data_IF_654724990397
#
_entry.id   IF_654724990397
#
_cell.length_a   1.000
_cell.length_b   1.000
_cell.length_c   1.000
_cell.angle_alpha   90.00
_cell.angle_beta   90.00
_cell.angle_gamma   90.00
#
_symmetry.space_group_name_H-M   'P 1'
#
loop_
_entity.id
_entity.type
_entity.pdbx_description
1 polymer ?
#
# COMPACT_ATOMS: atom_id res chain seq x y z
N UNK A 1 7.10 -10.86 -22.92
CA UNK A 1 7.30 -9.12 -22.50
C UNK A 1 6.60 -8.85 -21.15
N UNK A 2 5.17 -9.05 -21.32
CA UNK A 2 4.66 -8.36 -20.13
C UNK A 2 5.25 -8.23 -18.88
N UNK A 3 5.55 -9.82 -18.67
CA UNK A 3 6.18 -9.84 -17.05
C UNK A 3 8.06 -8.67 -17.06
N UNK A 4 8.52 -8.50 -17.95
CA UNK A 4 9.85 -7.66 -17.91
C UNK A 4 8.85 -6.36 -17.67
N UNK A 5 8.12 -6.28 -18.08
CA UNK A 5 7.82 -4.51 -17.81
C UNK A 5 7.35 -4.15 -16.95
N UNK A 6 6.61 -5.43 -16.29
CA UNK A 6 6.00 -4.97 -14.90
C UNK A 6 7.31 -5.33 -13.77
N UNK A 7 8.31 -6.20 -13.76
CA UNK A 7 9.68 -6.24 -12.89
C UNK A 7 9.78 -4.42 -13.28
N UNK A 8 10.03 -3.56 -14.32
CA UNK A 8 10.77 -2.84 -14.89
C UNK A 8 9.80 -1.76 -13.75
N UNK A 9 8.51 -2.17 -13.86
CA UNK A 9 7.56 -0.74 -13.14
C UNK A 9 7.67 -0.95 -11.51
N UNK A 10 7.29 -1.99 -10.81
CA UNK A 10 7.76 -2.24 -9.83
C UNK A 10 9.29 -1.58 -9.02
N UNK A 11 10.13 -2.08 -9.81
CA UNK A 11 11.52 -1.55 -9.41
C UNK A 11 11.81 0.01 -9.53
N UNK A 12 10.78 0.66 -10.50
CA UNK A 12 10.78 2.32 -10.81
C UNK A 12 10.23 2.28 -9.56
N UNK A 13 9.08 1.84 -9.12
CA UNK A 13 8.55 2.63 -7.87
C UNK A 13 9.40 2.40 -6.71
N UNK A 14 10.14 1.19 -6.33
CA UNK A 14 10.88 0.60 -5.15
C UNK A 14 11.86 1.79 -5.36
N UNK A 15 12.63 2.77 -6.26
CA UNK A 15 13.19 3.05 -6.79
C UNK A 15 12.65 4.93 -5.55
N UNK A 16 11.24 4.63 -6.08
CA UNK A 16 10.67 6.85 -6.70
C UNK A 16 11.50 7.09 -6.99
N UNK A 17 11.65 6.50 -8.59
CA UNK A 17 12.14 7.03 -9.67
C UNK A 17 11.30 7.50 -10.62
N UNK A 18 10.39 9.42 -9.85
CA UNK A 18 9.46 9.95 -10.86
C UNK A 18 9.70 9.61 -12.16
N UNK A 19 10.73 10.58 -12.77
CA UNK A 19 11.01 10.76 -14.42
C UNK A 19 10.98 9.67 -14.73
N UNK A 20 11.17 8.11 -14.41
CA UNK A 20 11.18 6.91 -15.17
C UNK A 20 9.63 5.99 -15.23
N UNK A 21 8.94 6.48 -14.05
CA UNK A 21 7.54 6.24 -13.72
C UNK A 21 6.53 6.84 -14.95
N UNK A 22 7.10 8.11 -15.19
CA UNK A 22 6.39 8.91 -16.08
C UNK A 22 6.58 8.67 -17.74
N UNK A 23 7.88 8.31 -17.92
CA UNK A 23 8.50 8.47 -18.91
C UNK A 23 7.46 6.65 -19.30
N UNK A 24 7.44 5.62 -18.42
CA UNK A 24 7.07 4.40 -18.22
C UNK A 24 5.49 4.57 -18.67
N UNK A 25 4.67 5.04 -18.31
CA UNK A 25 3.31 5.46 -18.18
C UNK A 25 2.82 6.24 -19.79
N UNK A 26 3.97 7.16 -19.97
CA UNK A 26 3.22 7.66 -21.59
C UNK A 26 3.86 6.74 -22.33
N UNK A 27 4.97 5.45 -22.77
CA UNK A 27 5.00 4.79 -23.02
C UNK A 27 4.43 3.20 -23.35
N UNK A 28 3.12 3.41 -22.44
CA UNK A 28 2.52 1.95 -22.43
C UNK A 28 1.08 2.12 -22.16
N UNK A 29 0.80 0.51 -22.36
CA UNK A 29 -1.03 1.32 -22.32
C UNK A 29 -1.70 1.37 -20.29
N UNK A 30 -2.75 1.45 -20.41
CA UNK A 30 -3.23 2.17 -19.26
C UNK A 30 -3.55 0.66 -18.56
N UNK A 31 -3.69 -1.02 -19.58
CA UNK A 31 -3.56 -1.99 -19.18
C UNK A 31 -2.19 -2.21 -18.40
N UNK A 32 -1.17 -2.37 -19.00
CA UNK A 32 0.08 -2.70 -18.76
C UNK A 32 0.30 -1.93 -17.08
N UNK A 33 -0.11 -0.50 -17.01
CA UNK A 33 0.13 -0.11 -15.52
C UNK A 33 -0.72 -0.62 -14.65
N UNK A 34 -1.71 -0.99 -14.80
CA UNK A 34 -3.05 -0.88 -14.11
C UNK A 34 -3.26 -3.07 -13.79
N UNK A 35 -3.10 -3.50 -14.60
CA UNK A 35 -3.42 -4.97 -14.53
C UNK A 35 -2.81 -5.55 -12.97
N UNK A 36 -3.34 -6.31 -12.41
CA UNK A 36 -2.77 -6.62 -11.29
C UNK A 36 -1.59 -8.05 -11.87
N UNK A 37 -0.94 -8.06 -11.15
CA UNK A 37 0.00 -9.14 -11.36
C UNK A 37 -0.73 -10.12 -11.51
N UNK A 38 0.45 -11.70 -11.81
CA UNK A 38 0.17 -12.62 -11.89
C UNK A 38 -1.19 -12.92 -10.45
N UNK A 39 -1.75 -14.08 -10.18
CA UNK A 39 -2.53 -14.28 -8.74
C UNK A 39 -1.71 -14.06 -7.07
N UNK A 40 -0.58 -14.32 -7.72
CA UNK A 40 0.52 -13.80 -6.46
C UNK A 40 1.06 -12.56 -6.47
N UNK A 41 1.36 -11.80 -7.64
CA UNK A 41 1.93 -10.76 -7.85
C UNK A 41 0.82 -9.87 -6.98
N UNK A 42 1.09 -8.46 -6.42
CA UNK A 42 0.52 -7.71 -5.70
C UNK A 42 0.15 -6.39 -6.88
N UNK A 43 -1.05 -5.57 -6.92
CA UNK A 43 -1.12 -4.48 -7.53
C UNK A 43 -0.05 -3.25 -7.95
N UNK A 44 -0.49 -2.51 -8.98
CA UNK A 44 0.60 -1.70 -8.66
C UNK A 44 0.88 -0.29 -7.99
N UNK A 45 -0.60 -0.40 -7.36
CA UNK A 45 -1.07 0.21 -6.41
C UNK A 45 -0.46 0.23 -4.73
N UNK A 46 -0.92 -0.91 -4.69
CA UNK A 46 -0.02 -1.90 -3.35
C UNK A 46 1.37 -1.53 -3.34
N UNK A 47 2.31 -1.97 -4.86
CA UNK A 47 3.71 -1.51 -4.14
C UNK A 47 3.65 -0.58 -4.48
N UNK A 48 3.08 0.63 -5.10
CA UNK A 48 3.28 1.92 -4.30
C UNK A 48 3.03 2.39 -3.26
N UNK A 49 1.73 1.79 -2.40
CA UNK A 49 1.29 1.92 -1.00
C UNK A 49 2.69 1.56 -0.07
N UNK A 50 3.26 0.48 -0.27
CA UNK A 50 3.99 -0.58 0.21
C UNK A 50 5.52 -0.21 0.23
N UNK A 51 6.16 0.60 -0.80
CA UNK A 51 7.22 1.02 -0.98
C UNK A 51 7.62 2.48 -0.17
N UNK A 52 6.38 3.17 -0.08
CA UNK A 52 6.45 4.42 0.91
C UNK A 52 6.58 5.42 -0.37
N UNK A 53 5.70 5.05 -1.39
CA UNK A 53 5.84 6.78 -2.31
C UNK A 53 4.87 7.46 -2.46
N UNK A 54 4.05 8.58 -1.93
CA UNK A 54 3.11 9.44 -2.33
C UNK A 54 3.09 9.73 -3.36
N UNK A 55 4.35 10.02 -3.67
CA UNK A 55 4.34 11.19 -5.41
C UNK A 55 4.10 9.69 -5.89
N UNK A 56 4.74 8.48 -5.87
CA UNK A 56 4.46 7.93 -6.79
C UNK A 56 2.98 7.38 -7.16
N UNK A 57 2.40 7.31 -6.00
CA UNK A 57 1.12 6.58 -5.41
C UNK A 57 0.05 7.32 -6.23
N UNK A 58 0.18 8.89 -6.53
CA UNK A 58 -0.17 10.24 -6.78
C UNK A 58 -0.09 10.06 -8.00
N UNK A 59 1.15 9.66 -8.78
CA UNK A 59 1.13 9.52 -10.52
C UNK A 59 -0.11 8.41 -10.50
N UNK A 60 0.47 7.25 -10.20
CA UNK A 60 -0.47 5.77 -10.68
C UNK A 60 -2.11 5.98 -10.44
N UNK A 61 -2.26 6.63 -9.33
CA UNK A 61 -4.06 7.26 -9.09
C UNK A 61 -4.73 8.03 -10.00
N UNK A 62 -3.11 8.78 -10.74
CA UNK A 62 -4.03 9.88 -12.10
C UNK A 62 -4.24 8.57 -13.47
N UNK A 63 -3.34 7.69 -13.07
CA UNK A 63 -4.17 6.45 -14.09
C UNK A 63 -4.78 6.04 -14.52
N UNK A 64 -5.47 5.67 -13.14
CA UNK A 64 -6.53 4.80 -12.76
C UNK A 64 -7.90 5.78 -13.22
N UNK A 65 -8.02 7.14 -12.82
CA UNK A 65 -8.59 7.95 -13.00
C UNK A 65 -8.90 7.99 -14.70
N UNK A 66 -7.72 8.09 -15.35
CA UNK A 66 -8.10 8.21 -16.68
C UNK A 66 -8.60 7.18 -17.75
N UNK A 67 -8.39 6.13 -17.10
CA UNK A 67 -8.52 4.63 -17.64
C UNK A 67 -10.03 3.91 -16.66
N UNK A 68 -11.08 4.49 -16.79
CA UNK A 68 -12.14 3.80 -15.77
C UNK A 68 -12.72 2.79 -16.93
N UNK A 69 -12.26 2.37 -18.05
CA UNK A 69 -13.23 1.08 -18.10
C UNK A 69 -11.86 -0.05 -18.37
N UNK A 70 -10.98 -0.08 -18.29
CA UNK A 70 -9.74 -0.55 -17.83
C UNK A 70 -9.62 -0.91 -16.33
N UNK A 71 -9.83 -0.08 -15.37
CA UNK A 71 -10.07 -0.27 -14.04
C UNK A 71 -11.14 -1.27 -13.70
N UNK A 72 -12.39 -1.04 -14.44
CA UNK A 72 -13.90 -1.69 -14.05
C UNK A 72 -13.22 -3.48 -14.71
N UNK A 73 -12.94 -3.57 -15.99
CA UNK A 73 -12.40 -4.69 -16.33
C UNK A 73 -12.00 -5.57 -15.75
N UNK A 74 -10.51 -4.96 -14.91
CA UNK A 74 -9.56 -5.79 -14.50
C UNK A 74 -10.03 -5.93 -12.83
N UNK A 75 -10.95 -5.15 -12.68
CA UNK A 75 -11.58 -5.10 -11.11
C UNK A 75 -10.40 -5.23 -10.05
N UNK A 76 -9.76 -4.42 -9.61
CA UNK A 76 -8.70 -4.60 -8.43
C UNK A 76 -9.14 -4.23 -7.29
N UNK A 77 -8.82 -5.11 -6.25
CA UNK A 77 -9.21 -5.14 -4.57
C UNK A 77 -7.87 -4.23 -4.08
N UNK A 78 -8.70 -2.40 -3.84
CA UNK A 78 -8.22 -1.90 -3.32
C UNK A 78 -8.16 -1.86 -2.00
N UNK A 79 -6.71 -1.52 -1.37
CA UNK A 79 -7.10 -2.08 0.16
C UNK A 79 -5.62 -0.96 0.34
N UNK A 80 -5.42 0.24 -0.10
CA UNK A 80 -4.55 0.87 0.10
C UNK A 80 -3.77 1.70 1.48
N UNK A 81 -4.85 1.47 1.82
CA UNK A 81 -4.76 2.12 3.67
C UNK A 81 -3.92 0.96 4.40
N UNK A 82 -4.58 0.03 4.48
CA UNK A 82 -4.20 -1.58 4.98
C UNK A 82 -2.66 -1.55 4.25
N UNK A 83 -2.75 -1.81 2.99
CA UNK A 83 -1.13 -2.01 2.58
C UNK A 83 -0.25 -0.97 2.94
N UNK A 84 -0.31 0.50 3.01
CA UNK A 84 0.44 1.08 3.38
C UNK A 84 0.48 0.71 5.21
N UNK A 85 -0.39 0.57 5.41
CA UNK A 85 -0.26 0.50 7.35
C UNK A 85 0.67 -1.19 7.85
N UNK A 86 -0.11 -1.90 6.98
CA UNK A 86 1.16 -3.49 7.17
C UNK A 86 2.12 -3.39 6.75
N UNK A 87 2.63 -2.48 5.72
CA UNK A 87 4.36 -2.20 5.02
C UNK A 87 4.96 -0.79 6.26
N UNK A 88 4.10 -0.29 7.46
CA UNK A 88 4.19 1.28 8.02
C UNK A 88 4.84 2.54 7.35
N UNK A 89 4.62 2.42 6.03
CA UNK A 89 4.81 3.87 5.40
C UNK A 89 3.59 4.53 5.73
N UNK A 90 4.00 5.34 6.96
CA UNK A 90 3.30 7.30 7.84
C UNK A 90 2.89 7.83 6.70
N UNK A 91 4.22 8.29 5.47
CA UNK A 91 3.80 9.19 4.62
C UNK A 91 2.87 8.74 3.52
N UNK A 92 2.80 7.71 3.28
CA UNK A 92 1.49 7.03 1.92
C UNK A 92 0.32 7.18 3.08
N UNK A 93 0.31 7.11 4.54
CA UNK A 93 -0.78 6.70 5.25
C UNK A 93 -0.87 8.35 5.27
N UNK A 94 -0.41 9.32 5.96
CA UNK A 94 -0.62 10.34 5.70
C UNK A 94 -0.98 11.19 4.23
N UNK A 95 -0.47 10.93 3.45
CA UNK A 95 -1.03 11.18 2.05
C UNK A 95 -2.88 10.62 1.84
N UNK A 96 -2.77 9.64 2.12
CA UNK A 96 -4.22 8.91 1.87
C UNK A 96 -5.38 9.52 2.87
N UNK A 97 -4.70 9.88 4.22
CA UNK A 97 -5.66 10.09 5.05
C UNK A 97 -6.26 11.69 4.84
N UNK A 98 -4.82 12.22 4.37
CA UNK A 98 -5.13 14.24 4.26
C UNK A 98 -5.72 14.52 3.12
N UNK A 99 -5.61 13.41 1.94
CA UNK A 99 -6.14 13.80 0.80
C UNK A 99 -7.49 13.02 0.65
N UNK A 100 -7.89 12.47 1.93
CA UNK A 100 -9.17 12.03 1.16
C UNK A 100 -9.95 13.39 1.77
N UNK A 101 -10.13 14.39 2.99
CA UNK A 101 -10.28 14.92 3.67
C UNK A 101 -10.57 16.53 2.73
N UNK A 102 -9.68 16.53 1.81
CA UNK A 102 -9.82 17.82 0.84
C UNK A 102 -11.03 17.36 -0.43
N UNK A 103 -12.22 18.29 -0.71
CA UNK A 103 -12.88 18.17 -1.46
C UNK A 103 -12.15 18.00 -3.12
N UNK A 104 -11.56 18.82 -3.38
CA UNK A 104 -10.40 19.04 -4.44
C UNK A 104 -9.38 17.87 -4.84
N UNK A 105 -9.06 17.13 -3.61
CA UNK A 105 -8.30 15.94 -4.26
C UNK A 105 -8.37 14.53 -3.60
N UNK A 106 -9.75 14.59 -3.54
CA UNK A 106 -10.01 13.06 -3.01
C UNK A 106 -9.60 12.11 -4.40
N UNK A 107 -9.21 11.21 -3.38
CA UNK A 107 -8.26 10.10 -4.34
C UNK A 107 -9.35 9.55 -4.44
N UNK A 108 -9.40 9.10 -5.92
CA UNK A 108 -9.96 8.05 -6.79
C UNK A 108 -10.36 6.82 -5.84
N UNK A 109 -10.71 6.49 -4.90
CA UNK A 109 -10.54 5.52 -4.07
C UNK A 109 -11.61 4.41 -2.99
N UNK A 110 -12.95 5.74 -3.58
CA UNK A 110 -13.75 6.09 -2.78
C UNK A 110 -13.93 6.47 -1.05
N UNK A 111 -14.38 6.23 -0.73
CA UNK A 111 -14.40 6.37 0.95
C UNK A 111 -13.44 5.79 1.79
N UNK A 112 -12.18 5.88 2.19
CA UNK A 112 -11.26 5.72 3.06
C UNK A 112 -11.88 5.26 4.45
N UNK A 113 -12.35 4.02 5.11
CA UNK A 113 -12.62 3.87 6.56
C UNK A 113 -11.42 3.28 7.03
N UNK A 114 -10.83 3.74 8.19
CA UNK A 114 -10.29 3.59 9.13
C UNK A 114 -11.08 2.35 10.04
N UNK A 115 -12.09 1.85 10.26
CA UNK A 115 -12.18 0.24 10.34
C UNK A 115 -12.65 -0.70 8.97
N UNK A 116 -12.52 -0.42 7.73
CA UNK A 116 -12.23 -0.90 7.04
C UNK A 116 -11.71 -2.16 7.29
N UNK A 117 -11.88 -3.57 6.72
CA UNK A 117 -11.22 -4.70 7.22
C UNK A 117 -11.26 -5.75 5.47
N UNK A 118 -9.95 -6.20 5.63
CA UNK A 118 -9.28 -6.73 4.53
C UNK A 118 -9.73 -8.51 4.79
N UNK A 119 -9.67 -9.47 3.61
CA UNK A 119 -9.97 -10.74 3.71
C UNK A 119 -9.78 -11.40 4.87
N UNK A 120 -8.53 -10.79 5.11
CA UNK A 120 -8.36 -11.57 6.64
C UNK A 120 -8.86 -11.23 8.17
N UNK A 121 -9.66 -10.33 8.10
CA UNK A 121 -10.28 -9.47 9.13
C UNK A 121 -9.24 -8.26 9.78
N UNK A 122 -7.90 -7.70 9.16
CA UNK A 122 -7.39 -6.57 9.71
C UNK A 122 -8.08 -5.37 9.09
N UNK A 123 -7.88 -4.61 10.27
CA UNK A 123 -8.07 -3.27 10.37
C UNK A 123 -7.16 -2.43 10.10
N UNK A 124 -6.48 -1.24 9.24
CA UNK A 124 -5.80 -0.52 9.36
C UNK A 124 -4.99 -0.28 10.66
N UNK A 125 -5.42 -0.30 11.95
CA UNK A 125 -4.47 -0.50 13.18
C UNK A 125 -3.95 -1.61 13.54
N UNK A 126 -4.74 -2.62 13.33
CA UNK A 126 -4.64 -4.60 13.46
C UNK A 126 -3.28 -4.31 11.92
N UNK A 127 -3.37 -4.41 10.85
CA UNK A 127 -2.38 -4.26 10.21
C UNK A 127 -0.86 -3.42 10.07
N UNK A 128 -0.83 -2.50 10.94
CA UNK A 128 0.18 -1.39 11.16
C UNK A 128 0.66 -2.34 12.73
N UNK A 129 -0.31 -2.92 13.53
CA UNK A 129 0.72 -3.69 14.59
C UNK A 129 1.31 -5.04 13.87
N UNK A 130 0.51 -5.15 12.86
CA UNK A 130 0.93 -6.44 12.40
C UNK A 130 2.43 -6.38 11.90
N UNK A 131 2.66 -5.13 11.01
CA UNK A 131 4.00 -4.71 10.51
C UNK A 131 5.02 -4.91 11.56
N UNK A 132 5.09 -5.07 12.89
CA UNK A 132 6.29 -5.55 13.77
C UNK A 132 6.11 -6.65 13.73
N UNK A 133 5.58 -7.35 13.20
CA UNK A 133 6.04 -8.90 14.05
C UNK A 133 6.41 -9.72 13.29
N UNK A 134 7.26 -8.99 11.69
CA UNK A 134 7.68 -9.79 10.78
C UNK A 134 9.27 -9.36 10.36
N UNK A 135 9.94 -8.52 11.49
CA UNK A 135 11.16 -7.75 10.86
C UNK A 135 11.52 -8.87 10.01
N UNK A 136 12.07 -9.68 11.01
CA UNK A 136 13.40 -10.63 9.96
C UNK A 136 12.76 -11.05 8.49
N UNK A 137 11.23 -11.45 8.32
CA UNK A 137 11.02 -11.58 6.71
C UNK A 137 11.32 -10.72 5.75
N UNK A 138 10.89 -9.36 6.80
CA UNK A 138 11.21 -8.29 5.24
C UNK A 138 12.35 -7.65 5.10
N UNK A 139 13.52 -7.93 6.21
CA UNK A 139 14.80 -7.35 6.07
C UNK A 139 15.29 -8.14 5.17
N UNK A 140 15.28 -9.32 4.61
CA UNK A 140 15.95 -10.12 3.43
C UNK A 140 16.25 -9.49 2.53
N UNK A 141 15.24 -8.65 1.76
CA UNK A 141 15.34 -7.63 0.71
C UNK A 141 16.04 -6.50 1.05
N UNK A 142 16.40 -6.17 2.37
CA UNK A 142 17.03 -5.10 2.57
C UNK A 142 18.94 -5.24 2.52
N UNK A 143 19.34 -6.21 2.71
CA UNK A 143 21.04 -6.65 2.30
C UNK A 143 21.29 -5.82 0.69
N UNK A 144 20.51 -5.69 -0.05
CA UNK A 144 20.46 -5.08 -0.82
C UNK A 144 20.78 -3.42 -1.03
N UNK A 145 20.14 -2.89 -0.19
CA UNK A 145 19.55 -1.17 0.04
C UNK A 145 20.94 -0.86 1.07
N UNK A 146 21.62 -1.36 1.07
CA UNK A 146 23.46 -0.81 2.13
C UNK A 146 22.59 -0.31 3.80
N UNK A 147 21.66 -0.06 3.87
CA UNK A 147 21.28 -0.53 5.58
C UNK A 147 21.78 -1.60 6.57
N UNK A 148 22.38 -1.32 7.94
CA UNK A 148 22.54 -2.47 8.25
C UNK A 148 21.69 -2.97 8.54
N UNK A 149 21.22 -3.88 8.94
CA UNK A 149 19.95 -4.99 9.22
C UNK A 149 19.21 -4.06 10.59
N UNK A 150 19.96 -3.75 11.71
CA UNK A 150 19.75 -3.19 13.46
C UNK A 150 19.77 -1.65 12.85
N UNK A 151 19.88 -0.54 11.90
CA UNK A 151 19.54 0.11 11.35
C UNK A 151 17.89 0.57 10.87
N UNK A 152 17.55 -0.67 10.15
CA UNK A 152 16.71 -0.90 9.28
C UNK A 152 15.43 -1.50 10.44
N UNK A 153 15.51 -2.27 11.11
CA UNK A 153 14.52 -2.42 12.31
C UNK A 153 14.20 -1.05 13.02
N UNK A 154 15.15 -0.51 13.94
CA UNK A 154 15.14 0.50 14.09
C UNK A 154 13.99 1.89 13.63
N UNK A 155 14.38 1.80 12.38
CA UNK A 155 13.67 2.72 11.89
C UNK A 155 12.44 2.13 11.39
N UNK A 156 11.83 0.84 11.14
CA UNK A 156 10.64 0.19 10.78
C UNK A 156 9.82 0.19 12.56
N UNK A 157 10.59 -0.10 13.35
CA UNK A 157 9.88 0.05 14.25
C UNK A 157 9.69 1.50 14.81
N UNK A 158 10.57 2.64 14.74
CA UNK A 158 9.92 4.26 14.91
C UNK A 158 8.84 4.60 14.14
N UNK A 159 8.91 4.10 13.04
CA UNK A 159 7.70 4.52 11.81
C UNK A 159 6.80 3.42 12.47
N UNK A 160 6.24 2.29 12.48
CA UNK A 160 5.96 1.82 13.38
C UNK A 160 4.90 1.84 14.64
N UNK A 161 5.45 2.61 15.21
CA UNK A 161 5.09 3.36 16.37
C UNK A 161 4.35 4.37 16.05
N UNK A 162 4.99 5.78 15.11
CA UNK A 162 4.62 7.18 14.71
C UNK A 162 3.39 6.46 14.27
N UNK A 163 3.30 5.43 13.39
CA UNK A 163 1.94 4.92 12.72
C UNK A 163 1.00 4.99 13.60
N UNK A 164 0.75 3.98 14.26
CA UNK A 164 -0.17 3.08 15.28
C UNK A 164 -0.68 4.66 16.00
N UNK A 165 0.38 5.36 16.55
CA UNK A 165 -0.35 6.53 17.32
C UNK A 165 -0.73 7.57 16.24
N UNK A 166 -0.78 7.72 14.91
CA UNK A 166 -1.15 8.56 13.99
C UNK A 166 -2.59 8.06 13.83
N UNK A 167 -3.00 6.45 14.10
CA UNK A 167 -4.06 6.01 13.56
C UNK A 167 -5.18 5.64 14.33
N UNK A 168 -4.18 6.05 15.75
CA UNK A 168 -5.30 6.24 17.08
C UNK A 168 -5.84 7.72 17.66
N UNK A 169 -4.72 9.09 17.10
CA UNK A 169 -5.30 10.19 17.41
C UNK A 169 -6.28 10.29 15.81
N UNK A 170 -6.29 9.80 14.92
CA UNK A 170 -7.73 9.63 14.11
C UNK A 170 -8.62 8.69 13.93
N UNK A 171 -8.52 7.91 15.15
CA UNK A 171 -9.86 7.75 15.94
C UNK A 171 -9.90 5.97 15.87
N UNK A 172 -9.07 5.57 15.24
CA UNK A 172 -8.58 3.66 15.21
C UNK A 172 -8.97 3.03 16.92
N UNK A 173 -9.24 2.04 17.06
CA UNK A 173 -9.50 1.70 18.15
C UNK A 173 -8.25 0.94 18.58
N UNK A 174 -7.77 1.29 20.02
CA UNK A 174 -6.75 0.59 20.51
C UNK A 174 -7.32 -0.52 21.19
N UNK A 175 -8.53 -1.39 20.89
CA UNK A 175 -9.00 -2.59 21.62
C UNK A 175 -9.18 -3.18 20.00
N UNK A 176 -9.23 -3.19 19.18
CA UNK A 176 -9.15 -3.70 17.94
C UNK A 176 -8.81 -4.73 17.67
N UNK A 177 -9.64 -5.89 17.23
CA UNK A 177 -9.54 -7.43 17.21
C UNK A 177 -10.31 -8.23 15.99
N UNK A 178 -9.22 -9.52 15.36
CA UNK A 178 -9.97 -9.67 14.65
C UNK A 178 -10.78 -11.13 14.71
N UNK A 179 -11.85 -10.57 14.54
CA UNK A 179 -13.38 -11.56 14.69
C UNK A 179 -12.92 -13.09 14.67
N UNK A 180 -13.60 -14.12 15.20
CA UNK A 180 -13.72 -15.27 14.89
C UNK A 180 -14.32 -15.51 13.64
N UNK A 181 -13.42 -16.64 12.75
CA UNK A 181 -14.15 -17.29 11.89
C UNK A 181 -15.25 -17.73 12.30
N UNK A 182 -16.73 -17.69 11.47
CA UNK A 182 -17.88 -18.11 11.35
C UNK A 182 -17.67 -19.77 11.78
N UNK A 183 -16.97 -20.07 11.08
CA UNK A 183 -16.03 -21.65 11.60
C UNK A 183 -16.04 -22.05 12.96
N UNK A 184 -15.27 -21.21 13.34
CA UNK A 184 -14.61 -21.23 14.99
C UNK A 184 -15.69 -21.38 15.58
N UNK A 185 -16.90 -20.92 15.75
CA UNK A 185 -18.11 -20.82 16.96
C UNK A 185 -18.34 -22.13 16.59
N UNK A 186 -18.65 -23.51 16.02
CA UNK A 186 -18.92 -24.69 16.47
C UNK A 186 -18.68 -25.31 17.78
N UNK A 187 -19.17 -25.94 18.80
CA UNK A 187 -19.01 -25.91 20.29
C UNK A 187 -18.46 -27.64 20.29
#
# INVERSE_FOLDING_TARGET
MIGRRRNRLVNIIKQNDLPQLRQFIVSCSPEDVIAPGTPYLEDTLFNAASYGSPESLHILLEVYIAAPEVVKRLNPKLHLLLDACGTANIDVVRFILDSHDIPENRLPLGTVDLHQRDDSGDTPILAATGSLMYLDKDADGVEDEGLYWNEWIRNRIARGHRLINLLLDRGCSATDIIPPLPNDLSP
#
